data_IF_904308523352
#
_entry.id   IF_904308523352
#
_cell.length_a   1.000
_cell.length_b   1.000
_cell.length_c   1.000
_cell.angle_alpha   90.00
_cell.angle_beta   90.00
_cell.angle_gamma   90.00
#
_symmetry.space_group_name_H-M   'P 1'
#
loop_
_entity.id
_entity.type
_entity.pdbx_description
1 polymer ?
#
# COMPACT_ATOMS: atom_id res chain seq x y z
N UNK A 1 -25.26 60.00 43.56
CA UNK A 1 -24.09 59.21 42.67
C UNK A 1 -24.22 58.36 42.31
N UNK A 2 -24.74 56.93 41.72
CA UNK A 2 -25.15 55.99 41.24
C UNK A 2 -24.06 55.93 39.93
N UNK A 3 -22.47 55.20 39.81
CA UNK A 3 -21.95 54.91 38.83
C UNK A 3 -22.66 53.94 37.69
N UNK A 4 -22.68 53.99 37.06
CA UNK A 4 -22.82 52.97 35.72
C UNK A 4 -21.74 52.36 35.49
N UNK A 5 -21.21 51.13 35.70
CA UNK A 5 -19.90 50.93 34.84
C UNK A 5 -20.58 49.97 33.27
N UNK A 6 -19.92 50.29 32.43
CA UNK A 6 -20.38 49.27 31.58
C UNK A 6 -19.51 48.81 30.69
N UNK A 7 -19.83 47.09 30.85
CA UNK A 7 -19.13 46.18 30.45
C UNK A 7 -18.88 46.04 28.67
N UNK A 8 -17.56 46.64 28.46
CA UNK A 8 -17.68 46.31 27.02
C UNK A 8 -17.25 44.74 26.56
N UNK A 9 -18.21 43.75 25.97
CA UNK A 9 -17.49 42.91 25.44
C UNK A 9 -17.57 42.94 23.84
N UNK A 10 -15.99 42.25 24.54
CA UNK A 10 -14.89 42.17 22.84
C UNK A 10 -15.12 40.75 22.40
N UNK A 11 -16.37 41.12 21.58
CA UNK A 11 -16.31 39.86 20.66
C UNK A 11 -14.83 39.34 20.55
N UNK A 12 -14.03 38.18 20.58
CA UNK A 12 -13.08 37.85 19.84
C UNK A 12 -13.99 36.63 19.49
N UNK A 13 -13.46 37.37 17.70
CA UNK A 13 -14.23 36.22 16.58
C UNK A 13 -12.76 35.39 16.74
N UNK A 14 -12.65 34.38 17.01
CA UNK A 14 -11.48 32.94 16.91
C UNK A 14 -11.69 33.23 15.02
N UNK A 15 -10.86 33.24 14.48
CA UNK A 15 -10.64 32.75 12.92
C UNK A 15 -10.47 31.65 13.12
N UNK A 16 -10.85 30.74 12.92
CA UNK A 16 -10.70 29.28 12.33
C UNK A 16 -10.28 29.05 10.89
N UNK A 17 -8.54 29.52 11.13
CA UNK A 17 -7.85 29.02 9.75
C UNK A 17 -8.12 27.47 9.52
N UNK A 18 -9.00 27.10 8.67
CA UNK A 18 -8.93 25.74 8.13
C UNK A 18 -7.92 25.57 7.37
N UNK A 19 -6.36 25.13 7.70
CA UNK A 19 -5.76 24.90 7.24
C UNK A 19 -5.88 23.72 6.24
N UNK A 20 -6.00 23.73 4.87
CA UNK A 20 -6.64 22.97 3.84
C UNK A 20 -5.33 21.79 4.52
N UNK A 21 -5.19 20.61 4.97
CA UNK A 21 -4.12 20.04 5.02
C UNK A 21 -3.74 19.41 3.60
N UNK A 22 -2.55 20.03 3.04
CA UNK A 22 -1.70 19.15 2.09
C UNK A 22 -1.21 18.23 2.33
N UNK A 23 -0.80 16.66 1.91
CA UNK A 23 -0.45 16.11 2.35
C UNK A 23 1.33 16.18 2.73
N UNK A 24 2.03 16.04 3.64
CA UNK A 24 3.02 16.65 3.72
C UNK A 24 4.19 15.65 2.82
N UNK A 25 4.88 16.54 2.25
CA UNK A 25 6.27 15.94 1.14
C UNK A 25 6.89 14.78 2.04
N UNK A 26 6.89 13.91 1.48
CA UNK A 26 7.95 12.63 1.78
C UNK A 26 9.46 13.40 2.37
N UNK A 27 10.06 12.73 3.03
CA UNK A 27 11.42 12.86 3.71
C UNK A 27 12.72 12.50 2.47
N UNK A 28 13.11 12.89 2.01
CA UNK A 28 14.08 12.14 1.78
C UNK A 28 15.32 11.52 2.03
N UNK A 29 15.55 11.66 3.45
CA UNK A 29 16.56 11.36 4.44
C UNK A 29 15.91 10.71 5.74
N UNK A 30 16.62 9.73 6.21
CA UNK A 30 15.78 8.82 7.13
C UNK A 30 14.00 8.08 6.99
N UNK A 31 14.42 7.52 8.04
CA UNK A 31 12.64 7.55 8.11
C UNK A 31 12.12 7.25 9.50
N UNK A 32 10.47 7.86 9.82
CA UNK A 32 10.09 7.80 10.56
C UNK A 32 8.63 7.08 10.59
N UNK A 33 7.79 6.18 11.71
CA UNK A 33 6.90 5.73 12.10
C UNK A 33 5.79 6.79 11.25
N UNK A 34 4.65 6.60 10.99
CA UNK A 34 3.82 7.88 10.31
C UNK A 34 3.94 8.74 9.03
N UNK A 35 5.36 8.65 9.18
CA UNK A 35 5.71 9.96 7.92
C UNK A 35 6.38 8.97 6.62
N UNK A 36 5.99 9.33 5.56
CA UNK A 36 6.19 9.26 4.81
C UNK A 36 7.67 9.67 3.81
N UNK A 37 8.73 8.33 3.38
CA UNK A 37 9.67 8.72 3.51
C UNK A 37 10.60 8.07 1.90
N UNK A 38 11.06 8.84 1.06
CA UNK A 38 11.78 7.91 -0.41
C UNK A 38 12.75 7.24 0.38
N UNK A 39 13.47 7.86 1.12
CA UNK A 39 14.63 6.50 1.64
C UNK A 39 14.17 4.98 2.23
N UNK A 40 14.01 4.17 1.11
CA UNK A 40 13.57 2.85 1.30
C UNK A 40 14.43 1.97 2.42
N UNK A 41 15.71 2.45 2.45
CA UNK A 41 16.96 1.62 3.21
C UNK A 41 16.68 1.38 4.25
N UNK A 42 16.74 3.32 4.77
CA UNK A 42 16.44 3.53 6.21
C UNK A 42 15.35 2.93 6.66
N UNK A 43 13.87 2.87 5.70
CA UNK A 43 12.19 2.11 5.96
C UNK A 43 12.79 0.63 6.88
N UNK A 44 13.46 0.07 5.74
CA UNK A 44 13.52 -1.32 5.65
C UNK A 44 14.68 -1.36 7.34
N UNK A 45 15.53 -0.51 7.55
CA UNK A 45 16.46 -0.63 8.68
C UNK A 45 14.98 -0.62 9.73
N UNK A 46 14.42 0.48 10.39
CA UNK A 46 12.93 1.28 10.55
C UNK A 46 11.98 -0.15 10.91
N UNK A 47 11.89 -0.57 10.08
CA UNK A 47 10.77 -1.66 10.05
C UNK A 47 11.12 -2.86 10.60
N UNK A 48 12.15 -3.71 10.31
CA UNK A 48 12.95 -4.72 10.94
C UNK A 48 13.19 -4.01 12.56
N UNK A 49 13.62 -2.90 12.99
CA UNK A 49 13.61 -2.98 14.56
C UNK A 49 12.71 -2.93 15.50
N UNK A 50 11.38 -2.13 14.54
CA UNK A 50 9.94 -1.90 15.09
C UNK A 50 9.23 -3.52 14.65
N UNK A 51 9.76 -4.15 14.15
CA UNK A 51 8.67 -5.27 13.51
C UNK A 51 7.48 -4.96 12.93
N UNK A 52 7.77 -3.55 12.33
CA UNK A 52 6.20 -3.29 11.15
C UNK A 52 6.09 -3.70 9.80
N UNK A 53 5.50 -3.89 9.56
CA UNK A 53 5.20 -3.91 7.59
C UNK A 53 5.59 -2.60 7.24
N UNK A 54 6.36 -2.68 5.90
CA UNK A 54 6.16 -1.62 4.98
C UNK A 54 4.96 -1.38 3.95
N UNK A 55 4.45 -0.08 4.35
CA UNK A 55 3.88 0.45 3.07
C UNK A 55 4.28 1.25 2.05
N UNK A 56 4.20 0.49 0.87
CA UNK A 56 5.10 1.18 -0.35
C UNK A 56 4.00 2.13 -1.39
N UNK A 57 4.07 2.96 -1.29
CA UNK A 57 3.08 3.73 -2.17
C UNK A 57 3.74 4.29 -3.75
N UNK A 58 3.73 3.08 -4.45
CA UNK A 58 4.00 3.69 -5.87
C UNK A 58 2.82 4.96 -7.06
N UNK A 59 3.27 6.06 -6.81
CA UNK A 59 2.61 6.97 -7.63
C UNK A 59 3.13 7.72 -8.36
N UNK A 60 2.64 8.96 -9.01
CA UNK A 60 2.23 10.00 -9.51
C UNK A 60 2.01 11.15 -9.50
N UNK A 61 3.08 11.47 -8.44
CA UNK A 61 2.22 12.34 -7.55
C UNK A 61 1.22 13.86 -8.31
N UNK A 62 2.50 14.37 -9.06
CA UNK A 62 1.80 15.60 -10.19
C UNK A 62 1.27 15.16 -11.31
N UNK A 63 0.92 14.45 -12.05
CA UNK A 63 -0.04 13.56 -12.52
C UNK A 63 -1.13 13.22 -12.80
N UNK A 64 -1.12 11.90 -11.87
CA UNK A 64 -1.83 10.84 -11.41
C UNK A 64 -3.46 11.30 -10.59
N UNK A 65 -4.38 11.30 -11.34
CA UNK A 65 -5.58 11.86 -10.88
C UNK A 65 -6.27 10.95 -9.26
N UNK A 66 -6.07 9.31 -9.60
CA UNK A 66 -6.31 8.51 -8.43
C UNK A 66 -5.39 8.66 -7.09
N UNK A 67 -3.98 8.60 -7.85
CA UNK A 67 -3.14 9.03 -6.42
C UNK A 67 -3.46 10.37 -5.30
N UNK A 68 -3.69 11.24 -6.76
CA UNK A 68 -4.34 12.59 -5.81
C UNK A 68 -5.39 12.06 -4.62
N UNK A 69 -6.49 11.39 -5.81
CA UNK A 69 -7.22 11.02 -4.85
C UNK A 69 -7.45 10.29 -3.60
N UNK A 70 -6.34 9.51 -3.25
CA UNK A 70 -6.51 8.53 -2.31
C UNK A 70 -5.53 9.48 -1.34
N UNK A 71 -4.13 10.59 -1.55
CA UNK A 71 -3.88 10.97 -0.58
C UNK A 71 -4.74 12.14 -0.11
N UNK A 72 -5.99 12.47 -0.84
CA UNK A 72 -7.00 13.47 0.06
C UNK A 72 -7.82 12.53 0.99
N UNK A 73 -8.09 12.10 0.34
CA UNK A 73 -9.83 11.06 1.07
C UNK A 73 -9.10 9.73 2.32
N UNK A 74 -7.81 9.53 1.95
CA UNK A 74 -7.47 8.38 3.11
C UNK A 74 -6.09 8.88 3.47
N UNK A 75 -4.83 9.30 2.95
CA UNK A 75 -3.55 9.37 3.46
C UNK A 75 -3.24 10.85 4.19
N UNK A 76 -3.81 12.10 3.99
CA UNK A 76 -3.82 13.76 4.06
C UNK A 76 -4.88 13.19 5.75
N UNK A 77 -5.86 12.87 5.99
CA UNK A 77 -6.28 12.57 7.28
C UNK A 77 -6.25 12.34 8.57
N UNK A 78 -6.73 12.54 9.22
CA UNK A 78 -5.78 12.39 11.27
C UNK A 78 -6.40 10.61 11.34
N UNK A 79 -7.09 9.89 10.67
CA UNK A 79 -7.56 8.92 10.99
C UNK A 79 -6.54 7.70 10.47
N UNK A 80 -5.79 8.12 8.98
CA UNK A 80 -4.57 7.67 8.46
C UNK A 80 -3.30 8.01 8.98
N UNK A 81 -3.12 9.02 9.87
CA UNK A 81 -1.74 9.41 10.79
C UNK A 81 -2.28 8.52 11.72
N UNK A 82 -3.05 8.81 12.31
CA UNK A 82 -3.22 8.28 14.10
C UNK A 82 -2.96 6.77 13.61
N UNK A 83 -3.35 5.95 12.48
CA UNK A 83 -2.70 4.38 12.40
C UNK A 83 -1.58 4.50 11.84
N UNK A 84 -0.99 5.10 11.32
CA UNK A 84 0.26 5.27 10.75
C UNK A 84 1.68 5.13 11.69
N UNK A 85 1.22 6.06 12.79
CA UNK A 85 2.20 6.13 13.33
C UNK A 85 2.38 4.52 14.67
N UNK A 86 1.73 4.11 14.54
CA UNK A 86 1.68 3.00 15.54
C UNK A 86 2.04 1.18 14.72
N UNK A 87 2.00 0.97 13.43
CA UNK A 87 1.28 -0.08 12.24
C UNK A 87 2.39 -0.44 11.44
N UNK A 88 2.51 0.79 10.19
CA UNK A 88 3.45 0.44 9.12
C UNK A 88 4.71 1.89 9.31
N UNK A 89 5.65 1.09 8.46
CA UNK A 89 6.75 2.38 8.15
C UNK A 89 6.47 2.56 6.33
N UNK A 90 6.21 3.34 6.03
CA UNK A 90 5.60 4.08 4.59
C UNK A 90 6.45 4.61 4.04
N UNK A 91 6.85 4.23 2.81
CA UNK A 91 7.41 4.61 2.02
C UNK A 91 7.16 4.89 0.69
N UNK A 92 7.50 6.16 0.08
CA UNK A 92 6.76 6.99 -1.01
C UNK A 92 7.86 6.56 -2.48
N UNK A 93 7.26 6.48 -3.41
CA UNK A 93 8.25 5.34 -4.67
C UNK A 93 7.29 5.92 -5.67
N UNK A 94 7.96 7.08 -6.16
CA UNK A 94 7.01 8.38 -6.67
C UNK A 94 7.55 8.74 -8.46
N UNK A 95 6.85 8.24 -9.50
CA UNK A 95 7.00 8.59 -10.48
C UNK A 95 6.63 10.13 -11.63
N UNK A 96 7.08 11.55 -10.90
CA UNK A 96 6.46 12.29 -11.47
C UNK A 96 7.04 12.72 -12.75
N UNK A 97 6.43 13.66 -13.60
CA UNK A 97 6.73 14.25 -14.45
C UNK A 97 7.78 15.36 -14.43
N UNK A 98 7.26 15.98 -13.27
CA UNK A 98 8.31 16.98 -12.78
C UNK A 98 9.66 16.30 -11.88
N UNK A 99 10.53 16.24 -12.44
CA UNK A 99 12.08 15.45 -12.43
C UNK A 99 12.38 15.57 -10.67
N UNK A 100 12.23 16.92 -10.36
CA UNK A 100 13.10 17.93 -9.29
C UNK A 100 12.32 17.26 -7.99
N UNK A 101 10.95 16.65 -8.42
CA UNK A 101 10.18 16.13 -7.14
C UNK A 101 11.12 14.83 -6.05
N UNK A 102 11.81 14.15 -7.11
CA UNK A 102 12.62 13.06 -6.39
C UNK A 102 13.62 13.32 -6.59
N UNK A 103 14.65 13.07 -5.89
CA UNK A 103 16.23 13.56 -6.06
C UNK A 103 16.94 12.18 -6.74
N UNK A 104 17.60 12.26 -7.66
CA UNK A 104 18.17 12.05 -8.91
C UNK A 104 18.84 10.44 -7.88
N UNK A 105 19.12 10.19 -7.04
CA UNK A 105 20.01 9.22 -6.26
C UNK A 105 18.72 8.11 -5.98
N UNK A 106 17.57 8.63 -6.09
CA UNK A 106 16.12 7.12 -6.00
C UNK A 106 15.51 6.70 -7.17
N UNK A 107 15.99 7.79 -8.62
CA UNK A 107 15.27 7.59 -9.75
C UNK A 107 15.76 6.18 -10.09
N UNK A 108 16.59 5.39 -10.39
CA UNK A 108 16.66 4.46 -11.00
C UNK A 108 16.22 2.87 -9.57
N UNK A 109 16.53 3.60 -8.28
CA UNK A 109 16.07 2.39 -7.36
C UNK A 109 14.56 2.49 -7.76
N UNK A 110 13.74 3.89 -8.18
CA UNK A 110 12.37 3.62 -7.81
C UNK A 110 12.06 2.53 -8.93
N UNK A 111 12.59 2.77 -10.23
CA UNK A 111 12.47 1.74 -11.96
C UNK A 111 12.89 0.18 -10.92
N UNK A 112 14.35 0.14 -10.31
CA UNK A 112 14.15 -1.46 -10.40
C UNK A 112 12.74 -1.57 -8.84
N UNK A 113 12.69 -1.31 -8.22
CA UNK A 113 12.01 -1.66 -7.34
C UNK A 113 10.03 -1.69 -7.84
N UNK A 114 9.58 -0.73 -9.06
CA UNK A 114 8.36 -1.16 -9.37
C UNK A 114 8.84 -2.26 -10.66
N UNK A 115 9.90 -2.72 -10.89
CA UNK A 115 10.43 -4.13 -11.82
C UNK A 115 9.94 -5.04 -10.73
N UNK A 116 11.04 -4.95 -9.66
CA UNK A 116 10.66 -6.28 -8.91
C UNK A 116 9.22 -6.78 -8.09
N UNK A 117 8.46 -5.91 -7.83
CA UNK A 117 7.47 -6.08 -7.63
C UNK A 117 5.91 -5.51 -9.01
N UNK A 118 6.25 -5.87 -10.15
CA UNK A 118 5.50 -6.17 -11.13
C UNK A 118 4.50 -4.92 -11.78
N UNK A 119 4.75 -3.84 -11.02
CA UNK A 119 4.10 -2.67 -11.06
C UNK A 119 3.55 -2.11 -12.16
N UNK A 120 1.96 -1.90 -12.72
CA UNK A 120 1.90 -1.85 -13.89
C UNK A 120 1.21 -0.65 -13.69
N UNK A 121 0.82 0.04 -12.40
CA UNK A 121 0.02 1.29 -12.66
C UNK A 121 0.08 1.84 -11.57
N UNK A 122 -1.00 3.20 -11.01
CA UNK A 122 -0.74 4.63 -10.43
C UNK A 122 -2.55 4.49 -9.73
N UNK A 123 -2.43 4.63 -8.51
CA UNK A 123 -1.47 4.15 -7.69
C UNK A 123 -1.71 3.24 -7.49
N UNK A 124 -0.38 2.28 -6.92
CA UNK A 124 0.11 0.62 -6.45
C UNK A 124 0.43 0.89 -5.04
N UNK A 125 -0.40 -0.15 -4.07
CA UNK A 125 0.05 -0.19 -2.48
C UNK A 125 0.47 -1.85 -2.40
N UNK A 126 1.74 -1.98 -2.05
CA UNK A 126 2.56 -2.95 -1.87
C UNK A 126 2.93 -2.89 -0.29
N UNK A 127 2.61 -4.09 -0.05
CA UNK A 127 3.03 -4.45 1.82
C UNK A 127 3.55 -5.37 2.04
N UNK A 128 5.15 -5.35 2.56
CA UNK A 128 6.23 -5.70 2.54
C UNK A 128 6.09 -6.09 3.87
N UNK A 129 6.62 -7.69 4.68
CA UNK A 129 6.46 -8.32 5.94
C UNK A 129 7.66 -7.03 6.79
N UNK A 130 8.00 -7.35 7.69
CA UNK A 130 8.99 -6.16 8.42
C UNK A 130 10.91 -6.44 8.24
N UNK A 131 10.83 -7.66 7.33
CA UNK A 131 11.94 -7.59 6.60
C UNK A 131 12.56 -6.79 5.43
N UNK A 132 11.34 -6.52 5.02
CA UNK A 132 11.53 -5.16 3.47
C UNK A 132 11.66 -6.45 2.38
N UNK A 133 11.48 -6.85 2.28
CA UNK A 133 11.59 -8.14 1.01
C UNK A 133 10.62 -9.35 0.81
N UNK A 134 9.47 -9.95 1.84
CA UNK A 134 8.52 -10.54 1.03
C UNK A 134 7.71 -9.24 0.89
N UNK A 135 6.65 -9.64 -0.18
CA UNK A 135 5.37 -9.00 -0.32
C UNK A 135 4.31 -10.12 0.48
N UNK A 136 3.80 -9.06 1.08
CA UNK A 136 2.47 -9.55 1.88
C UNK A 136 1.62 -9.02 1.64
N UNK A 137 0.93 -8.72 0.71
CA UNK A 137 -0.15 -7.81 0.19
C UNK A 137 -0.32 -6.81 -0.79
N UNK A 138 -1.25 -6.53 -1.75
CA UNK A 138 -1.09 -5.08 -2.85
C UNK A 138 -2.70 -4.77 -2.47
N UNK A 139 -2.62 -3.36 -2.54
CA UNK A 139 -3.96 -2.74 -2.55
C UNK A 139 -3.75 -1.47 -3.87
N UNK A 140 -5.19 -1.15 -4.13
CA UNK A 140 -4.98 -0.42 -5.31
C UNK A 140 -6.13 0.73 -4.77
N UNK A 141 -6.15 1.50 -6.05
CA UNK A 141 -7.43 2.73 -5.74
C UNK A 141 -8.77 2.45 -5.48
N UNK A 142 -9.55 2.80 -4.72
CA UNK A 142 -11.29 2.77 -5.08
C UNK A 142 -11.39 4.57 -4.89
N UNK A 143 -12.40 5.30 -5.56
CA UNK A 143 -13.20 5.94 -5.62
C UNK A 143 -14.26 6.31 -4.16
N UNK A 144 -14.44 5.09 -3.73
CA UNK A 144 -15.05 4.99 -2.21
C UNK A 144 -14.49 4.68 -1.38
N UNK A 145 -12.89 5.04 -1.38
CA UNK A 145 -11.85 4.58 -0.30
C UNK A 145 -11.75 5.84 0.98
N UNK A 146 -12.16 5.21 1.88
CA UNK A 146 -12.18 6.05 3.50
C UNK A 146 -10.89 5.68 4.34
N UNK A 147 -10.07 6.18 5.11
CA UNK A 147 -9.41 5.84 5.71
C UNK A 147 -9.16 4.27 6.64
N UNK A 148 -11.05 4.55 7.02
CA UNK A 148 -11.19 3.10 7.94
C UNK A 148 -11.36 1.90 6.58
N UNK A 149 -12.03 1.86 5.85
CA UNK A 149 -11.74 0.94 4.99
C UNK A 149 -10.82 0.75 4.08
N UNK A 150 -9.57 1.59 3.70
CA UNK A 150 -7.95 1.21 3.61
C UNK A 150 -7.37 0.78 4.44
N UNK A 151 -7.55 0.94 5.34
CA UNK A 151 -6.99 0.50 7.39
C UNK A 151 -6.96 -1.30 7.23
N UNK A 152 -8.80 -1.42 7.24
CA UNK A 152 -9.03 -2.77 7.66
C UNK A 152 -8.80 -3.70 6.36
N UNK A 153 -8.18 -3.09 4.86
CA UNK A 153 -7.84 -4.09 3.89
C UNK A 153 -6.63 -4.41 4.25
N UNK A 154 -5.69 -2.84 4.61
CA UNK A 154 -3.84 -3.35 5.13
C UNK A 154 -4.40 -4.55 6.03
N UNK A 155 -5.06 -4.60 7.26
CA UNK A 155 -5.16 -4.73 8.50
C UNK A 155 -5.29 -6.55 8.09
N UNK A 156 -6.33 -6.74 7.48
CA UNK A 156 -6.94 -8.13 6.56
C UNK A 156 -5.34 -8.24 6.21
N UNK A 157 -4.63 -7.97 5.17
CA UNK A 157 -3.48 -8.88 5.03
C UNK A 157 -2.61 -8.97 5.89
N UNK A 158 -2.06 -7.84 6.52
CA UNK A 158 -1.35 -7.76 8.14
C UNK A 158 -1.48 -9.45 9.01
N UNK A 159 -2.78 -9.81 9.29
CA UNK A 159 -3.40 -10.66 9.93
C UNK A 159 -3.50 -11.75 9.14
N UNK A 160 -3.69 -12.14 7.85
CA UNK A 160 -3.51 -12.97 6.91
C UNK A 160 -2.04 -13.63 6.93
N UNK A 161 -0.99 -12.74 7.39
CA UNK A 161 0.61 -12.98 7.25
C UNK A 161 0.67 -13.47 8.67
N UNK A 162 0.07 -12.86 9.29
CA UNK A 162 0.47 -13.38 10.69
C UNK A 162 -0.49 -15.26 11.09
N UNK A 163 -1.18 -15.50 10.79
CA UNK A 163 -1.80 -16.98 10.94
C UNK A 163 -0.30 -17.85 9.71
N UNK A 164 -0.52 -17.32 8.82
CA UNK A 164 0.27 -17.94 7.64
C UNK A 164 2.07 -18.61 8.20
N UNK A 165 2.27 -17.26 9.34
CA UNK A 165 3.46 -17.68 10.22
C UNK A 165 3.24 -18.47 11.42
N UNK A 166 2.37 -18.81 12.07
CA UNK A 166 1.62 -19.65 12.46
C UNK A 166 1.07 -21.33 12.17
N UNK A 167 1.08 -21.34 10.85
CA UNK A 167 1.01 -22.61 10.45
C UNK A 167 1.98 -23.73 10.96
N UNK A 168 0.86 -24.72 11.23
CA UNK A 168 1.89 -25.83 11.62
C UNK A 168 2.76 -26.36 10.60
N UNK A 169 3.67 -27.07 10.74
CA UNK A 169 4.58 -27.83 9.21
C UNK A 169 4.12 -28.34 8.06
N UNK A 170 3.29 -29.05 9.11
CA UNK A 170 2.51 -29.97 7.63
C UNK A 170 1.65 -28.63 6.80
N UNK A 171 0.85 -27.89 7.75
CA UNK A 171 0.25 -27.18 6.71
C UNK A 171 0.98 -25.91 6.43
N UNK A 172 2.16 -25.53 6.68
CA UNK A 172 3.08 -24.56 5.84
C UNK A 172 3.80 -25.12 4.98
N UNK A 173 3.81 -26.51 4.70
CA UNK A 173 4.74 -27.08 3.80
C UNK A 173 3.35 -27.27 2.56
N UNK A 174 2.15 -27.51 2.75
CA UNK A 174 1.05 -27.59 1.82
C UNK A 174 0.46 -26.54 1.37
N UNK A 175 0.52 -25.18 1.95
CA UNK A 175 0.52 -24.14 1.92
C UNK A 175 1.81 -23.37 0.76
N UNK A 176 2.75 -23.65 1.31
CA UNK A 176 3.83 -23.36 0.11
C UNK A 176 4.03 -24.23 -1.13
N UNK A 177 3.90 -25.17 -0.99
CA UNK A 177 3.23 -26.11 -2.39
C UNK A 177 2.20 -25.28 -3.59
N UNK A 178 1.18 -25.14 -2.93
CA UNK A 178 0.44 -23.99 -3.15
C UNK A 178 0.87 -22.98 -4.03
N UNK A 179 1.71 -21.82 -3.21
CA UNK A 179 2.22 -20.90 -3.41
C UNK A 179 3.11 -21.12 -4.32
N UNK A 180 3.83 -22.39 -4.94
CA UNK A 180 4.70 -22.61 -5.89
C UNK A 180 3.75 -23.05 -7.09
N UNK A 181 2.96 -23.41 -6.72
CA UNK A 181 1.96 -23.72 -7.95
C UNK A 181 1.11 -22.81 -8.56
N UNK A 182 0.76 -21.16 -8.09
CA UNK A 182 0.68 -20.14 -8.15
C UNK A 182 1.75 -19.16 -9.19
N UNK A 183 2.85 -19.66 -8.83
CA UNK A 183 4.00 -18.34 -9.19
C UNK A 183 3.95 -19.33 -10.63
N UNK A 184 3.82 -20.61 -10.59
CA UNK A 184 4.34 -21.11 -12.01
C UNK A 184 3.16 -20.89 -13.18
N UNK A 185 2.01 -20.66 -12.57
CA UNK A 185 0.38 -20.52 -13.44
C UNK A 185 0.76 -18.90 -13.77
N UNK A 186 1.00 -17.81 -12.90
CA UNK A 186 1.83 -16.84 -13.24
C UNK A 186 2.51 -16.78 -13.91
N UNK A 187 3.54 -16.80 -14.29
CA UNK A 187 4.97 -17.25 -15.15
C UNK A 187 4.10 -17.99 -16.41
N UNK A 188 3.46 -19.22 -16.30
CA UNK A 188 2.97 -19.67 -17.70
C UNK A 188 2.25 -18.24 -18.56
N UNK A 189 1.12 -17.59 -17.96
CA UNK A 189 -0.01 -16.78 -18.04
C UNK A 189 0.88 -15.44 -18.39
N UNK A 190 2.00 -14.94 -18.31
CA UNK A 190 2.51 -13.47 -18.39
C UNK A 190 3.33 -14.17 -19.72
N UNK A 191 3.89 -15.55 -20.05
CA UNK A 191 4.70 -16.21 -21.34
C UNK A 191 3.55 -15.52 -22.30
N UNK A 192 2.24 -16.03 -22.27
CA UNK A 192 1.08 -16.58 -22.75
C UNK A 192 0.82 -15.28 -23.23
N UNK A 193 0.77 -13.92 -22.80
CA UNK A 193 0.21 -12.61 -22.52
C UNK A 193 1.40 -12.11 -23.41
N UNK A 194 2.66 -11.92 -23.30
CA UNK A 194 3.63 -11.28 -23.73
C UNK A 194 3.73 -12.08 -25.47
N UNK A 195 3.12 -13.26 -26.06
CA UNK A 195 2.64 -13.10 -27.33
C UNK A 195 1.78 -12.64 -27.56
N UNK A 196 1.14 -11.89 -26.98
CA UNK A 196 0.22 -10.30 -27.47
C UNK A 196 -1.11 -11.36 -28.50
N UNK A 197 -1.85 -12.27 -27.48
CA UNK A 197 -2.86 -13.46 -28.15
C UNK A 197 -4.01 -12.38 -28.82
N UNK A 198 -4.08 -12.38 -30.01
CA UNK A 198 -5.59 -12.52 -30.82
C UNK A 198 -6.64 -12.47 -30.25
N UNK A 199 -7.89 -11.66 -29.59
CA UNK A 199 -8.86 -12.10 -28.85
C UNK A 199 -9.64 -12.94 -30.05
N UNK A 200 -9.65 -14.22 -29.59
CA UNK A 200 -11.10 -15.00 -30.37
C UNK A 200 -10.90 -16.04 -29.04
N UNK A 201 -12.13 -17.39 -29.76
CA UNK A 201 -12.27 -17.96 -28.87
C UNK A 201 -11.44 -19.12 -28.21
N UNK A 202 -10.87 -19.19 -28.63
CA UNK A 202 -9.25 -20.24 -27.92
C UNK A 202 -8.76 -19.67 -27.14
N UNK A 203 -8.34 -18.63 -26.91
CA UNK A 203 -7.56 -17.40 -26.52
C UNK A 203 -8.47 -17.06 -24.99
N UNK A 204 -9.70 -16.77 -25.40
CA UNK A 204 -10.37 -16.56 -24.53
C UNK A 204 -11.16 -17.27 -23.32
N UNK A 205 -11.03 -18.88 -24.05
CA UNK A 205 -11.24 -20.43 -23.24
C UNK A 205 -10.15 -20.58 -22.34
N UNK A 206 -8.76 -19.66 -22.71
CA UNK A 206 -7.37 -20.43 -22.74
C UNK A 206 -7.17 -19.41 -21.34
N UNK A 207 -7.71 -17.68 -21.11
CA UNK A 207 -7.60 -16.93 -20.53
C UNK A 207 -8.97 -17.37 -19.03
N UNK A 208 -10.15 -17.70 -19.22
CA UNK A 208 -10.64 -18.15 -18.80
C UNK A 208 -10.26 -19.74 -17.97
N UNK A 209 -9.81 -20.77 -18.57
CA UNK A 209 -8.94 -21.28 -17.73
C UNK A 209 -7.69 -20.85 -16.57
N UNK A 210 -7.39 -20.11 -16.70
CA UNK A 210 -6.12 -19.54 -16.11
C UNK A 210 -7.05 -18.72 -14.60
N UNK A 211 -8.21 -17.98 -15.15
CA UNK A 211 -8.98 -17.29 -13.96
C UNK A 211 -9.33 -18.21 -13.18
N UNK A 212 -9.98 -19.26 -13.70
CA UNK A 212 -10.36 -20.52 -13.01
C UNK A 212 -9.44 -20.61 -11.68
N UNK A 213 -8.59 -21.51 -12.69
CA UNK A 213 -7.42 -22.15 -11.81
C UNK A 213 -6.90 -21.10 -10.68
N UNK A 214 -6.81 -19.91 -10.75
CA UNK A 214 -6.39 -19.20 -10.01
C UNK A 214 -7.40 -18.72 -8.47
N UNK A 215 -8.79 -19.28 -9.13
CA UNK A 215 -9.58 -18.88 -8.00
C UNK A 215 -9.64 -20.38 -7.17
N UNK A 216 -9.03 -21.50 -7.52
CA UNK A 216 -8.93 -22.57 -7.07
C UNK A 216 -7.95 -22.63 -6.35
N UNK A 217 -6.80 -22.03 -6.62
CA UNK A 217 -5.73 -21.99 -5.37
C UNK A 217 -6.05 -20.84 -4.38
N UNK A 218 -6.56 -19.77 -4.69
CA UNK A 218 -7.04 -18.85 -3.79
C UNK A 218 -7.85 -19.92 -2.62
N UNK A 219 -9.11 -20.45 -3.05
CA UNK A 219 -9.55 -21.24 -2.15
C UNK A 219 -8.94 -22.74 -1.43
N UNK A 220 -7.78 -22.84 -2.19
CA UNK A 220 -7.14 -24.17 -1.11
C UNK A 220 -6.01 -22.84 -0.04
N UNK A 221 -5.59 -22.18 -0.48
CA UNK A 221 -4.66 -21.11 0.48
C UNK A 221 -5.97 -20.57 1.46
N UNK A 222 -7.22 -20.24 1.26
CA UNK A 222 -7.76 -19.91 2.32
C UNK A 222 -8.35 -21.10 3.16
N UNK A 223 -8.78 -22.40 2.70
CA UNK A 223 -9.03 -23.06 3.79
C UNK A 223 -7.45 -23.73 4.32
N UNK A 224 -6.61 -23.68 3.90
CA UNK A 224 -5.45 -23.94 4.90
C UNK A 224 -5.07 -23.28 5.59
N UNK A 225 -5.37 -22.00 5.66
CA UNK A 225 -5.34 -20.70 6.79
C UNK A 225 -6.50 -20.96 7.43
N UNK A 226 -7.86 -21.55 7.31
CA UNK A 226 -8.47 -21.36 7.75
C UNK A 226 -8.52 -22.19 9.19
N UNK A 227 -7.91 -23.35 8.75
CA UNK A 227 -7.72 -24.30 9.87
C UNK A 227 -7.18 -24.01 10.95
N UNK A 228 -6.30 -22.60 11.33
CA UNK A 228 -5.90 -21.72 12.27
C UNK A 228 -7.20 -21.59 12.84
N UNK A 229 -7.58 -22.06 13.91
CA UNK A 229 -8.68 -21.98 15.08
C UNK A 229 -7.71 -20.92 16.35
#
# INVERSE_FOLDING_TARGET
MKRLLSLSAALIMTLSYQTTARAERPVTEGAKIGEWTMDFDAAKKLAKEKNLPILMNFTGSDWCGWCKLMDKNVFATESWKAYATQNVVAVYIDFPKDKTLVPEKFVDRNKEVSKKFKVRGYPTYILLASDGEKQIGQLGASRSATPESFIKDLQKQVNIQKKIAKLPPKDKAEYDKVMTDVEVAEKEMQTWIETRPKKNEENDKKHAAFVKRMQEFQEALDAIIARQK
#
